data_IF_550430887906
#
_entry.id   IF_550430887906
#
_cell.length_a   1.000
_cell.length_b   1.000
_cell.length_c   1.000
_cell.angle_alpha   90.00
_cell.angle_beta   90.00
_cell.angle_gamma   90.00
#
_symmetry.space_group_name_H-M   'P 1'
#
loop_
_entity.id
_entity.type
_entity.pdbx_description
1 polymer ?
#
# COMPACT_ATOMS: atom_id res chain seq x y z
N UNK A 1 12.82 3.59 -17.27
CA UNK A 1 14.56 2.66 -18.05
C UNK A 1 14.14 1.20 -17.90
N UNK A 2 15.09 0.77 -18.79
CA UNK A 2 15.24 -1.06 -18.51
C UNK A 2 14.93 -1.38 -17.46
N UNK A 3 15.46 -0.81 -16.32
CA UNK A 3 15.53 -1.28 -15.08
C UNK A 3 14.39 -0.80 -13.99
N UNK A 4 13.98 0.38 -13.98
CA UNK A 4 13.21 1.05 -13.52
C UNK A 4 11.86 1.26 -14.02
N UNK A 5 10.78 1.82 -13.30
CA UNK A 5 9.34 2.76 -13.41
C UNK A 5 10.19 3.88 -12.13
N UNK A 6 9.94 5.26 -12.80
CA UNK A 6 10.13 6.33 -12.11
C UNK A 6 8.55 6.99 -12.02
N UNK A 7 7.99 7.28 -10.72
CA UNK A 7 6.53 7.42 -10.51
C UNK A 7 6.74 9.17 -9.87
N UNK A 8 6.45 9.96 -10.75
CA UNK A 8 6.58 11.43 -10.05
C UNK A 8 5.27 11.57 -9.75
N UNK A 9 5.06 12.43 -8.32
CA UNK A 9 3.71 12.78 -7.91
C UNK A 9 3.65 13.44 -7.21
N UNK A 10 2.42 13.99 -6.60
CA UNK A 10 2.24 15.26 -5.84
C UNK A 10 2.07 14.06 -4.15
N UNK A 11 1.83 12.72 -3.97
CA UNK A 11 0.69 12.75 -3.01
C UNK A 11 -0.36 13.37 -2.76
N UNK A 12 -0.45 14.04 -3.51
CA UNK A 12 -2.21 14.49 -3.43
C UNK A 12 -3.36 13.76 -4.31
N UNK A 13 -4.22 13.17 -3.85
CA UNK A 13 -5.41 12.18 -4.96
C UNK A 13 -6.10 13.14 -5.60
N UNK A 14 -6.75 13.19 -6.23
CA UNK A 14 -7.39 13.46 -7.70
C UNK A 14 -8.84 13.18 -7.02
N UNK A 15 -9.22 12.52 -6.17
CA UNK A 15 -10.63 12.42 -5.33
C UNK A 15 -10.64 13.59 -4.10
N UNK A 16 -11.62 13.80 -3.67
CA UNK A 16 -12.01 14.38 -2.08
C UNK A 16 -11.29 13.68 -1.19
N UNK A 17 -10.45 15.03 -0.34
CA UNK A 17 -9.42 14.45 0.83
C UNK A 17 -10.13 15.13 2.16
N UNK A 18 -9.83 14.97 3.26
CA UNK A 18 -10.35 15.64 4.07
C UNK A 18 -12.22 15.45 4.53
N UNK A 19 -12.75 15.70 5.56
CA UNK A 19 -11.85 16.65 6.99
C UNK A 19 -10.99 15.95 7.68
N UNK A 20 -10.28 16.14 8.44
CA UNK A 20 -9.03 15.54 9.10
C UNK A 20 -9.26 16.19 10.43
N UNK A 21 -10.06 15.88 11.19
CA UNK A 21 -10.75 16.21 12.38
C UNK A 21 -9.47 16.04 13.58
N UNK A 22 -8.88 17.27 14.22
CA UNK A 22 -7.49 17.41 15.14
C UNK A 22 -6.28 17.07 14.38
N UNK A 23 -6.23 17.16 13.10
CA UNK A 23 -5.07 17.37 12.56
C UNK A 23 -4.96 18.35 11.29
N UNK A 24 -4.08 19.64 12.31
CA UNK A 24 -3.88 20.38 11.23
C UNK A 24 -3.06 20.68 10.22
N UNK A 25 -2.82 19.48 10.17
CA UNK A 25 -2.00 19.33 8.04
C UNK A 25 -2.68 19.73 7.30
N UNK A 26 -2.00 20.35 6.08
CA UNK A 26 -2.62 20.56 4.87
C UNK A 26 -1.97 20.27 4.07
N UNK A 27 -2.51 19.47 3.12
CA UNK A 27 -1.34 18.40 1.84
C UNK A 27 -1.20 19.29 0.91
N UNK A 28 0.13 19.55 0.48
CA UNK A 28 0.85 20.15 -0.80
C UNK A 28 1.15 19.35 -1.96
N UNK A 29 1.60 19.56 -2.87
CA UNK A 29 2.40 19.01 -3.83
C UNK A 29 3.87 18.77 -3.17
N UNK A 30 3.87 17.56 -3.04
CA UNK A 30 5.72 17.24 -2.50
C UNK A 30 6.56 16.69 -3.30
N UNK A 31 5.93 16.93 -4.65
CA UNK A 31 7.04 17.16 -5.37
C UNK A 31 7.85 15.34 -5.37
N UNK A 32 6.96 14.27 -5.49
CA UNK A 32 7.61 13.07 -5.12
C UNK A 32 8.42 12.54 -6.35
N UNK A 33 9.46 11.63 -5.77
CA UNK A 33 10.14 10.97 -7.13
C UNK A 33 10.37 9.67 -6.56
N UNK A 34 9.86 8.72 -6.95
CA UNK A 34 10.00 7.23 -6.77
C UNK A 34 10.88 6.22 -7.81
N UNK A 35 11.43 5.67 -7.78
CA UNK A 35 12.20 4.38 -8.40
C UNK A 35 11.52 3.09 -7.73
N UNK A 36 11.12 2.41 -8.83
CA UNK A 36 10.25 0.95 -8.64
C UNK A 36 11.19 0.28 -9.51
N UNK A 37 12.19 -0.51 -9.02
CA UNK A 37 12.56 -1.70 -9.69
C UNK A 37 11.40 -2.52 -10.45
N UNK A 38 11.75 -2.77 -11.65
CA UNK A 38 10.99 -3.67 -12.72
C UNK A 38 11.52 -5.08 -12.63
N UNK A 39 12.41 -5.69 -11.72
CA UNK A 39 12.67 -7.24 -11.84
C UNK A 39 13.14 -6.75 -10.45
N UNK A 40 11.89 -7.01 -9.26
CA UNK A 40 11.84 -7.28 -8.03
C UNK A 40 12.76 -8.55 -7.39
N UNK A 41 13.36 -8.98 -7.04
CA UNK A 41 14.03 -9.80 -6.46
C UNK A 41 13.50 -10.27 -4.72
N UNK A 42 12.83 -11.72 -3.99
CA UNK A 42 12.66 -11.82 -3.06
C UNK A 42 14.25 -11.76 -2.57
N UNK A 43 13.78 -11.56 -0.91
CA UNK A 43 14.85 -11.02 -0.17
C UNK A 43 15.54 -12.37 0.08
N UNK A 44 16.90 -12.35 0.39
CA UNK A 44 17.14 -14.14 0.89
C UNK A 44 17.82 -13.57 2.41
N UNK A 45 17.88 -14.69 3.33
CA UNK A 45 18.20 -13.98 5.04
C UNK A 45 17.39 -12.82 5.49
N UNK A 46 17.98 -12.08 6.18
CA UNK A 46 17.51 -11.01 7.13
C UNK A 46 16.44 -9.87 6.01
N UNK A 47 15.25 -9.61 6.33
CA UNK A 47 14.20 -8.81 5.37
C UNK A 47 14.64 -7.45 6.24
N UNK A 48 14.72 -6.67 5.11
CA UNK A 48 14.33 -5.40 5.71
C UNK A 48 13.16 -4.74 6.56
N UNK A 49 13.34 -4.20 7.70
CA UNK A 49 12.16 -3.80 8.43
C UNK A 49 11.26 -2.57 6.99
N UNK A 50 10.42 -2.29 7.26
CA UNK A 50 9.45 -1.34 7.06
C UNK A 50 9.48 -0.12 8.22
N UNK A 51 10.46 0.95 7.74
CA UNK A 51 10.18 2.00 8.73
C UNK A 51 9.13 2.57 8.71
N UNK A 52 9.14 4.08 9.46
CA UNK A 52 8.65 4.91 9.36
C UNK A 52 8.64 5.90 7.91
N UNK A 53 7.68 6.57 7.47
CA UNK A 53 7.47 7.57 6.69
C UNK A 53 7.02 6.23 5.30
N UNK A 54 7.23 6.78 4.15
CA UNK A 54 6.78 6.31 2.73
C UNK A 54 7.53 4.81 2.71
N UNK A 55 6.55 3.53 2.75
CA UNK A 55 6.68 2.20 2.55
C UNK A 55 7.00 1.67 0.68
N UNK A 56 5.85 2.49 0.24
CA UNK A 56 5.13 2.14 -1.50
C UNK A 56 4.51 3.74 -1.46
N UNK A 57 4.02 2.83 -2.86
CA UNK A 57 2.97 3.97 -3.58
C UNK A 57 1.70 3.64 -4.18
N UNK A 58 0.79 4.32 -4.39
CA UNK A 58 -0.47 3.66 -4.72
C UNK A 58 -0.45 3.64 -6.14
N UNK A 59 -1.13 3.20 -6.75
CA UNK A 59 -1.21 3.61 -8.43
C UNK A 59 -1.78 4.84 -8.90
N UNK A 60 -2.32 6.06 -8.02
CA UNK A 60 -2.88 7.45 -8.13
C UNK A 60 -1.74 8.53 -7.12
N UNK A 61 -0.31 7.91 -7.12
CA UNK A 61 0.94 8.46 -6.96
C UNK A 61 0.74 9.00 -4.94
N UNK A 62 -0.16 8.45 -4.32
CA UNK A 62 -0.24 8.53 -2.85
C UNK A 62 0.68 7.45 -2.20
N UNK A 63 1.02 8.53 -1.02
CA UNK A 63 2.08 7.16 -0.42
C UNK A 63 1.72 6.07 0.42
N UNK A 64 2.29 5.46 0.34
CA UNK A 64 1.70 4.12 1.50
C UNK A 64 2.82 4.47 2.72
N UNK A 65 2.23 4.34 4.08
CA UNK A 65 2.64 4.46 5.03
C UNK A 65 3.08 2.95 6.05
N UNK A 66 3.67 2.64 6.82
CA UNK A 66 3.18 1.54 7.20
C UNK A 66 2.50 1.88 8.35
N UNK A 67 2.40 0.43 9.27
CA UNK A 67 1.00 0.61 10.33
C UNK A 67 1.53 1.41 11.40
N UNK A 68 2.71 1.50 11.57
CA UNK A 68 3.43 2.35 12.56
C UNK A 68 3.35 3.55 12.49
N UNK A 69 2.74 4.15 13.39
CA UNK A 69 2.64 5.55 13.76
C UNK A 69 3.87 6.54 14.37
N UNK A 70 4.71 7.50 14.48
CA UNK A 70 6.09 7.83 14.34
C UNK A 70 6.12 7.86 16.22
N UNK A 71 5.12 7.57 16.91
CA UNK A 71 5.44 7.49 18.41
C UNK A 71 5.39 6.11 18.91
N UNK A 72 6.11 6.03 20.12
CA UNK A 72 6.60 4.67 20.95
C UNK A 72 6.06 5.30 22.65
N UNK A 73 6.13 4.02 23.21
CA UNK A 73 5.79 4.56 24.63
C UNK A 73 6.60 5.01 25.26
N UNK A 74 6.71 5.94 25.85
CA UNK A 74 7.82 6.74 26.78
C UNK A 74 9.30 6.74 25.63
N UNK A 75 9.00 7.21 24.43
CA UNK A 75 9.81 7.28 23.35
C UNK A 75 10.90 6.39 22.90
N UNK A 76 10.90 5.03 23.22
CA UNK A 76 11.48 4.49 23.48
C UNK A 76 12.06 3.44 22.44
N UNK A 77 11.35 3.69 21.36
CA UNK A 77 11.63 2.69 20.50
C UNK A 77 11.24 1.36 20.10
N UNK A 78 10.76 0.98 21.22
CA UNK A 78 10.09 -0.52 21.37
C UNK A 78 8.60 -0.77 21.13
N UNK A 79 7.87 -0.30 21.80
CA UNK A 79 6.18 -0.43 21.58
C UNK A 79 5.91 0.72 20.46
N UNK A 80 5.39 0.31 19.44
CA UNK A 80 5.56 1.39 18.41
C UNK A 80 3.49 1.76 18.10
N UNK A 81 3.59 2.87 18.77
CA UNK A 81 1.67 3.06 18.34
C UNK A 81 1.37 2.25 17.05
N UNK A 82 0.00 2.21 17.11
CA UNK A 82 -0.59 1.50 15.68
C UNK A 82 -1.20 2.68 15.07
N UNK A 83 -0.75 2.61 13.69
CA UNK A 83 -1.15 4.32 13.51
C UNK A 83 -2.61 4.00 13.36
N UNK A 84 -3.49 3.15 12.62
CA UNK A 84 -5.32 2.95 12.18
C UNK A 84 -6.19 3.13 14.09
N UNK A 85 -5.58 2.95 15.13
CA UNK A 85 -5.90 3.03 16.38
C UNK A 85 -6.17 4.58 17.03
N UNK A 86 -4.88 4.88 16.88
CA UNK A 86 -4.36 6.48 17.28
C UNK A 86 -4.63 7.78 16.82
N UNK A 87 -4.88 7.45 15.29
CA UNK A 87 -4.65 8.72 14.35
C UNK A 87 -5.86 8.44 13.47
N UNK A 88 -6.34 6.98 13.11
CA UNK A 88 -7.70 6.65 12.50
C UNK A 88 -9.01 7.44 12.89
N UNK A 89 -9.37 8.24 13.98
CA UNK A 89 -10.11 9.17 14.54
C UNK A 89 -9.73 10.54 13.78
N UNK A 90 -8.94 10.52 12.89
CA UNK A 90 -8.81 11.92 12.63
C UNK A 90 -8.37 11.32 10.83
N UNK A 91 -8.88 10.29 10.03
CA UNK A 91 -8.87 10.01 9.11
C UNK A 91 -10.10 10.30 8.29
N UNK A 92 -9.93 10.43 7.11
CA UNK A 92 -11.41 10.90 6.15
C UNK A 92 -11.68 10.10 5.54
N UNK A 93 -12.71 10.00 4.96
CA UNK A 93 -13.68 9.07 4.05
C UNK A 93 -12.99 7.88 3.31
N UNK A 94 -12.11 8.89 3.18
CA UNK A 94 -10.93 7.57 1.83
C UNK A 94 -9.88 7.02 2.38
N UNK A 95 -9.52 7.02 4.29
CA UNK A 95 -8.45 6.19 5.29
C UNK A 95 -7.07 6.56 4.66
N UNK A 96 -6.95 8.53 4.67
CA UNK A 96 -5.91 9.14 4.29
C UNK A 96 -5.95 9.98 5.44
N UNK A 97 -4.80 11.03 5.62
CA UNK A 97 -4.57 11.92 6.26
C UNK A 97 -3.03 12.44 5.96
N UNK A 98 -3.38 13.94 6.44
CA UNK A 98 -1.55 14.34 6.63
C UNK A 98 -0.71 14.40 7.01
N UNK A 99 0.62 14.17 7.62
CA UNK A 99 1.59 14.11 7.83
C UNK A 99 2.34 15.08 7.34
N UNK A 100 1.91 16.83 8.52
CA UNK A 100 2.30 17.97 8.04
C UNK A 100 1.64 18.46 6.90
N UNK A 101 2.26 18.15 5.90
CA UNK A 101 2.27 18.81 4.03
C UNK A 101 1.83 17.21 3.82
N UNK A 102 2.13 15.96 3.89
CA UNK A 102 1.87 14.99 2.87
C UNK A 102 0.96 14.12 3.19
N UNK A 103 -0.01 13.76 2.39
CA UNK A 103 -1.08 13.25 2.63
C UNK A 103 -0.51 11.09 2.11
N UNK A 104 -1.18 11.02 3.22
CA UNK A 104 -0.98 9.35 3.01
C UNK A 104 -1.78 8.18 4.11
N UNK A 105 -1.85 6.86 3.38
CA UNK A 105 -2.77 6.13 3.84
C UNK A 105 -1.92 4.91 4.48
N UNK A 106 -2.27 4.59 6.12
CA UNK A 106 -2.18 3.35 6.65
C UNK A 106 -2.38 2.39 6.33
N UNK A 107 -3.47 2.39 5.56
CA UNK A 107 -4.52 1.38 5.35
C UNK A 107 -5.49 1.53 3.95
N UNK A 108 -5.78 0.92 3.47
CA UNK A 108 -6.82 0.65 2.09
C UNK A 108 -6.86 1.85 1.87
N UNK A 109 -6.86 2.83 0.69
CA UNK A 109 -7.49 4.02 0.20
C UNK A 109 -9.01 3.76 -0.87
N UNK A 110 -9.84 3.58 0.25
CA UNK A 110 -11.01 3.33 -0.29
C UNK A 110 -11.39 3.91 -1.16
N UNK A 111 -11.13 5.12 -1.26
CA UNK A 111 -11.79 5.78 -2.79
C UNK A 111 -10.94 5.35 -4.31
N UNK A 112 -10.17 4.52 -4.24
CA UNK A 112 -9.52 4.17 -5.24
C UNK A 112 -9.95 3.39 -6.17
N UNK A 113 -10.29 2.80 -5.79
CA UNK A 113 -10.57 1.05 -6.36
C UNK A 113 -12.49 0.82 -6.19
N UNK A 114 -13.03 -0.03 -6.79
CA UNK A 114 -14.12 -0.39 -6.30
C UNK A 114 -13.87 -1.86 -5.76
N UNK A 115 -14.33 -2.27 -4.61
CA UNK A 115 -14.08 -3.59 -4.08
C UNK A 115 -15.20 -4.88 -4.76
N UNK A 116 -14.86 -5.10 -5.68
CA UNK A 116 -15.36 -6.20 -5.94
C UNK A 116 -15.43 -7.60 -5.64
N UNK A 117 -16.09 -8.71 -4.75
CA UNK A 117 -15.76 -9.58 -3.77
C UNK A 117 -15.41 -10.57 -4.75
N UNK A 118 -16.22 -11.10 -6.08
CA UNK A 118 -16.18 -11.94 -6.92
C UNK A 118 -15.02 -11.54 -7.81
N UNK A 119 -14.42 -10.58 -7.95
CA UNK A 119 -13.11 -10.50 -9.03
C UNK A 119 -11.84 -10.30 -8.47
N UNK A 120 -10.73 -10.92 -9.02
CA UNK A 120 -9.63 -10.58 -8.45
C UNK A 120 -9.10 -8.89 -7.78
N UNK A 121 -8.60 -8.50 -7.05
CA UNK A 121 -8.91 -6.85 -7.05
C UNK A 121 -7.65 -6.60 -7.74
N UNK A 122 -7.83 -5.16 -8.41
CA UNK A 122 -6.69 -4.85 -9.41
C UNK A 122 -4.91 -4.68 -8.26
N UNK A 123 -4.21 -4.35 -9.19
CA UNK A 123 -2.99 -4.17 -8.47
C UNK A 123 -3.58 -2.39 -8.23
N UNK A 124 -3.27 -2.29 -6.63
CA UNK A 124 -2.93 -0.60 -5.93
C UNK A 124 -2.23 -0.17 -6.00
N UNK A 125 -1.02 -0.61 -5.90
CA UNK A 125 -0.23 0.05 -5.71
C UNK A 125 1.59 -1.21 -5.44
N UNK A 126 2.11 -0.30 -4.90
CA UNK A 126 3.59 -0.92 -5.18
C UNK A 126 4.68 -0.84 -4.35
N UNK A 127 4.89 -2.06 -3.46
CA UNK A 127 5.74 -1.68 -2.27
C UNK A 127 7.31 -1.08 -3.23
N UNK A 128 7.96 -0.34 -1.92
CA UNK A 128 9.62 -0.06 -2.58
C UNK A 128 10.69 -0.78 -2.73
N UNK A 129 9.93 -2.39 -2.68
CA UNK A 129 11.00 -3.48 -3.11
C UNK A 129 10.68 -4.07 -4.55
N UNK A 130 9.38 -3.20 -5.09
CA UNK A 130 8.80 -3.61 -6.63
C UNK A 130 7.56 -4.61 -6.53
N UNK A 131 7.54 -5.26 -5.42
CA UNK A 131 6.56 -6.36 -5.76
C UNK A 131 5.37 -5.30 -5.05
N UNK A 132 4.00 -5.99 -6.72
CA UNK A 132 2.79 -5.27 -6.48
C UNK A 132 2.17 -5.43 -5.27
N UNK A 133 1.34 -4.54 -4.52
CA UNK A 133 0.12 -4.55 -3.49
C UNK A 133 -0.94 -5.09 -4.07
N UNK A 134 -1.85 -5.74 -3.78
CA UNK A 134 -3.57 -6.05 -4.36
C UNK A 134 -4.65 -5.22 -3.37
N UNK A 135 -5.30 -5.02 -4.08
CA UNK A 135 -6.92 -4.99 -2.93
C UNK A 135 -6.71 -6.61 -2.51
N UNK A 136 -7.94 -6.42 -1.28
CA UNK A 136 -8.18 -7.54 -0.62
C UNK A 136 -8.76 -8.86 -1.26
N UNK A 137 -9.16 -8.88 -2.41
CA UNK A 137 -9.53 -10.57 -3.33
C UNK A 137 -8.51 -11.05 -3.95
N UNK A 138 -8.20 -12.50 -3.95
CA UNK A 138 -7.49 -13.22 -5.09
C UNK A 138 -8.03 -14.10 -5.04
N UNK A 139 -7.27 -15.07 -5.82
CA UNK A 139 -7.24 -16.34 -6.20
C UNK A 139 -7.19 -17.59 -4.63
N UNK A 140 -8.10 -18.33 -4.57
CA UNK A 140 -8.07 -19.29 -3.33
C UNK A 140 -7.30 -19.66 -2.92
N UNK A 141 -6.17 -20.47 -4.00
CA UNK A 141 -5.47 -21.17 -4.36
C UNK A 141 -4.20 -20.00 -5.10
N UNK A 142 -2.76 -20.16 -4.96
CA UNK A 142 -1.54 -19.86 -5.24
C UNK A 142 -1.27 -20.19 -6.51
N UNK A 143 -1.96 -21.26 -7.18
CA UNK A 143 -1.46 -22.15 -8.76
C UNK A 143 -2.62 -20.60 -9.44
N UNK A 144 -3.94 -20.05 -8.99
CA UNK A 144 -4.77 -19.11 -9.95
C UNK A 144 -6.02 -20.18 -9.72
N UNK A 145 -6.33 -20.91 -8.79
CA UNK A 145 -6.95 -21.78 -9.61
C UNK A 145 -8.11 -21.53 -7.50
N UNK A 146 -9.43 -22.27 -7.54
CA UNK A 146 -10.20 -21.88 -6.48
C UNK A 146 -11.18 -21.07 -6.37
N UNK A 147 -11.36 -20.09 -7.61
CA UNK A 147 -12.17 -19.28 -7.93
C UNK A 147 -11.90 -18.00 -6.52
N UNK A 148 -12.36 -16.86 -6.39
CA UNK A 148 -12.22 -15.58 -5.50
C UNK A 148 -12.39 -15.56 -4.15
N UNK A 149 -11.67 -15.30 -3.56
CA UNK A 149 -12.15 -14.60 -2.20
C UNK A 149 -11.12 -13.90 -1.31
N UNK A 150 -11.50 -13.33 -0.26
CA UNK A 150 -10.58 -12.45 0.80
C UNK A 150 -9.81 -13.23 1.13
N UNK A 151 -8.19 -12.59 0.70
CA UNK A 151 -6.67 -12.85 1.51
C UNK A 151 -6.79 -12.72 2.52
N UNK A 152 -6.05 -13.53 3.26
CA UNK A 152 -6.57 -13.51 4.95
C UNK A 152 -4.59 -13.14 5.61
N UNK A 153 -4.66 -12.24 6.26
CA UNK A 153 -3.66 -11.91 7.26
C UNK A 153 -3.04 -13.38 7.66
N UNK A 154 -1.76 -13.09 8.18
CA UNK A 154 -1.90 -14.24 9.18
C UNK A 154 -1.20 -13.74 10.13
N UNK A 155 -1.85 -12.67 10.53
CA UNK A 155 -1.30 -11.75 11.72
C UNK A 155 -2.39 -12.04 12.83
N UNK A 156 -2.58 -12.07 13.87
CA UNK A 156 -3.37 -11.71 15.06
C UNK A 156 -2.83 -10.96 16.71
N UNK A 157 -3.73 -10.53 17.50
CA UNK A 157 -3.47 -10.40 18.73
C UNK A 157 -2.68 -11.38 19.01
N UNK A 158 -1.79 -10.82 20.04
CA UNK A 158 -1.27 -11.69 21.00
C UNK A 158 -1.97 -12.27 22.43
N UNK A 159 -1.84 -12.94 22.82
CA UNK A 159 -2.65 -13.29 24.31
C UNK A 159 -1.90 -13.05 25.60
N UNK A 160 -2.12 -11.51 25.98
CA UNK A 160 -1.22 -11.02 26.91
C UNK A 160 -2.09 -9.81 27.49
N UNK A 161 -1.12 -9.74 28.76
CA UNK A 161 -1.74 -8.94 29.70
C UNK A 161 -1.24 -7.74 30.19
N UNK A 162 0.29 -7.76 29.97
CA UNK A 162 1.09 -7.29 29.50
C UNK A 162 2.20 -7.33 28.85
N UNK A 163 2.78 -6.09 29.15
CA UNK A 163 4.20 -6.31 27.48
C UNK A 163 5.46 -6.15 28.04
N UNK A 164 5.65 -7.70 28.16
CA UNK A 164 7.04 -7.41 28.88
C UNK A 164 8.21 -8.09 27.73
N UNK A 165 8.00 -9.14 26.46
CA UNK A 165 8.56 -9.39 25.73
C UNK A 165 8.07 -8.90 24.65
N UNK A 166 8.75 -9.26 23.55
CA UNK A 166 8.47 -8.74 21.95
C UNK A 166 7.61 -9.93 21.35
N UNK A 167 6.80 -9.34 20.15
CA UNK A 167 6.23 -11.10 19.56
C UNK A 167 6.76 -12.22 18.99
N UNK A 168 8.29 -12.15 18.69
CA UNK A 168 9.22 -12.93 18.45
C UNK A 168 9.68 -13.76 19.85
N UNK A 169 9.34 -13.64 20.96
CA UNK A 169 9.04 -14.21 22.48
C UNK A 169 10.74 -13.23 23.10
N UNK A 170 11.24 -12.57 22.42
CA UNK A 170 12.42 -11.78 23.05
C UNK A 170 12.11 -11.07 24.05
N UNK A 171 12.54 -11.52 25.91
CA UNK A 171 11.98 -11.20 27.06
C UNK A 171 13.10 -9.51 26.97
N UNK A 172 11.71 -8.35 27.33
CA UNK A 172 12.62 -6.94 27.65
C UNK A 172 13.26 -7.26 29.13
N UNK A 173 14.05 -6.03 29.28
CA UNK A 173 14.30 -5.40 30.90
C UNK A 173 13.22 -4.71 31.07
N UNK A 174 13.01 -4.37 31.97
CA UNK A 174 12.15 -3.92 33.39
C UNK A 174 12.05 -2.39 32.48
N UNK A 175 13.08 -1.37 32.14
CA UNK A 175 12.95 -0.47 31.27
C UNK A 175 12.38 -0.01 29.82
N UNK A 176 12.23 -1.20 29.53
CA UNK A 176 11.67 -1.59 27.90
C UNK A 176 10.32 -2.10 28.00
N UNK A 177 9.43 -2.19 29.31
CA UNK A 177 8.38 -2.48 29.45
C UNK A 177 7.60 -1.66 28.28
N UNK A 178 6.23 -2.43 28.19
CA UNK A 178 4.79 -1.48 27.88
C UNK A 178 4.19 -1.29 28.95
N UNK A 179 3.26 -0.66 28.85
CA UNK A 179 2.64 -0.34 29.15
C UNK A 179 1.09 -1.39 29.89
N UNK A 180 0.95 -2.06 31.02
CA UNK A 180 -0.12 -2.84 30.81
C UNK A 180 -1.17 -2.98 30.61
N UNK A 181 -1.85 -3.83 30.04
CA UNK A 181 -2.90 -4.16 28.87
C UNK A 181 -4.15 -3.24 29.67
N UNK A 182 -4.74 -2.11 29.58
CA UNK A 182 -5.81 -1.37 30.11
C UNK A 182 -7.17 -0.55 29.36
N UNK A 183 -7.97 -0.14 29.83
CA UNK A 183 -8.89 1.02 28.90
C UNK A 183 -8.32 1.79 28.24
N UNK A 184 -6.82 2.57 28.71
CA UNK A 184 -6.26 3.47 28.46
C UNK A 184 -5.15 2.95 27.07
N UNK A 185 -5.03 1.70 27.13
CA UNK A 185 -3.79 1.31 26.15
C UNK A 185 -4.57 -0.46 26.12
N UNK A 186 -5.19 -0.48 25.53
CA UNK A 186 -5.96 -1.36 24.70
C UNK A 186 -5.25 -2.66 24.31
N UNK A 187 -5.80 -4.30 23.96
CA UNK A 187 -4.73 -4.88 23.08
C UNK A 187 -4.97 -4.58 21.90
N UNK A 188 -3.95 -4.37 20.88
CA UNK A 188 -3.87 -4.12 19.47
C UNK A 188 -3.24 -2.29 19.76
N UNK A 189 -3.23 -1.82 20.67
CA UNK A 189 -2.83 -0.22 20.54
C UNK A 189 -1.52 0.11 20.18
N UNK A 190 -0.78 -1.14 20.32
CA UNK A 190 0.52 -1.00 19.87
C UNK A 190 0.79 -2.31 18.29
N UNK A 191 1.72 -1.84 17.77
CA UNK A 191 1.96 -2.59 16.53
C UNK A 191 2.48 -4.20 16.99
N UNK A 192 3.35 -4.21 17.90
CA UNK A 192 4.08 -5.49 18.77
C UNK A 192 3.05 -6.06 19.71
N UNK A 193 1.92 -5.99 19.84
CA UNK A 193 0.50 -6.52 20.68
C UNK A 193 0.25 -7.35 19.56
N UNK A 194 0.47 -7.34 17.97
CA UNK A 194 0.20 -8.39 16.67
C UNK A 194 1.85 -9.65 16.72
N UNK A 195 1.51 -10.89 16.41
CA UNK A 195 1.58 -11.85 15.96
C UNK A 195 1.90 -12.69 14.93
N UNK A 196 2.51 -13.11 14.25
CA UNK A 196 2.73 -13.82 13.00
C UNK A 196 2.52 -15.24 13.49
N UNK A 197 1.71 -15.77 12.87
CA UNK A 197 1.37 -17.27 13.21
C UNK A 197 1.21 -18.08 11.74
N UNK A 198 2.26 -18.99 11.74
CA UNK A 198 2.39 -19.28 10.28
C UNK A 198 0.89 -20.30 9.93
N UNK A 199 0.24 -20.15 9.02
CA UNK A 199 -0.45 -21.22 8.37
C UNK A 199 -1.92 -20.52 9.11
N UNK A 200 -1.92 -19.10 9.82
CA UNK A 200 -3.46 -19.23 10.03
C UNK A 200 -4.36 -17.86 9.00
N UNK A 201 -3.19 -17.58 8.30
CA UNK A 201 -3.74 -16.90 7.15
C UNK A 201 -3.21 -17.90 5.87
N UNK A 202 -3.12 -16.78 5.09
CA UNK A 202 -2.81 -16.62 3.09
C UNK A 202 -1.69 -16.28 3.21
N UNK A 203 -0.84 -15.21 3.94
CA UNK A 203 0.03 -14.31 3.85
C UNK A 203 1.56 -14.83 4.77
N UNK A 204 2.71 -14.61 4.56
CA UNK A 204 3.26 -14.73 4.94
C UNK A 204 4.04 -13.56 6.06
N UNK A 205 4.72 -13.39 7.27
CA UNK A 205 5.40 -12.44 8.04
C UNK A 205 5.72 -11.23 7.32
N UNK A 206 5.72 -11.23 6.01
CA UNK A 206 5.61 -10.22 5.58
C UNK A 206 4.65 -8.96 4.82
N UNK A 207 3.08 -10.21 5.20
CA UNK A 207 2.02 -9.65 4.59
C UNK A 207 1.85 -10.18 2.62
N UNK A 208 2.65 -10.69 2.28
CA UNK A 208 3.09 -11.67 1.02
C UNK A 208 2.71 -13.05 0.95
N UNK A 209 2.37 -13.06 -0.44
CA UNK A 209 2.74 -14.97 -0.89
C UNK A 209 3.17 -15.06 -2.24
N UNK A 210 3.99 -15.85 -2.47
CA UNK A 210 3.86 -15.90 -4.48
C UNK A 210 2.78 -16.75 -4.66
N UNK A 211 2.10 -16.16 -5.66
CA UNK A 211 0.87 -16.37 -6.19
C UNK A 211 0.55 -16.33 -7.72
N UNK A 212 -0.32 -16.88 -8.56
CA UNK A 212 -0.90 -16.65 -9.97
C UNK A 212 -1.71 -15.23 -9.67
N UNK A 213 -1.77 -14.08 -10.54
CA UNK A 213 -2.66 -13.33 -10.92
C UNK A 213 -2.54 -13.12 -11.76
N UNK A 214 -3.88 -12.16 -12.60
CA UNK A 214 -4.07 -11.73 -13.34
C UNK A 214 -2.97 -10.95 -14.78
N UNK A 215 -2.26 -10.51 -13.72
CA UNK A 215 -0.98 -9.43 -14.29
C UNK A 215 0.10 -10.30 -14.79
N UNK A 216 0.43 -11.60 -13.65
CA UNK A 216 1.47 -12.22 -13.34
C UNK A 216 0.62 -14.29 -13.40
N UNK A 217 0.69 -14.46 -14.82
CA UNK A 217 0.15 -15.76 -14.43
C UNK A 217 1.38 -16.94 -14.24
N UNK A 218 2.59 -16.66 -14.57
CA UNK A 218 3.53 -17.51 -13.90
C UNK A 218 3.67 -17.18 -12.65
N UNK A 219 3.21 -16.21 -11.88
CA UNK A 219 3.12 -16.16 -10.40
C UNK A 219 4.27 -14.90 -10.05
N UNK A 220 3.98 -14.21 -9.06
CA UNK A 220 4.98 -13.12 -8.34
C UNK A 220 4.74 -13.21 -6.97
N UNK A 221 5.58 -12.75 -6.22
CA UNK A 221 5.35 -12.14 -4.49
C UNK A 221 4.35 -11.10 -4.99
N UNK A 222 3.38 -10.68 -3.70
CA UNK A 222 2.48 -10.17 -4.29
C UNK A 222 2.09 -9.51 -2.79
N UNK A 223 1.84 -8.61 -2.06
CA UNK A 223 0.92 -8.17 -1.51
C UNK A 223 -0.47 -8.03 -1.37
N UNK A 224 -1.10 -8.20 -0.44
CA UNK A 224 -2.66 -8.00 -0.02
C UNK A 224 -3.08 -6.62 0.67
N UNK A 225 -3.68 -5.71 0.33
CA UNK A 225 -4.33 -5.28 1.67
C UNK A 225 -5.50 -6.08 2.30
N UNK A 226 -4.84 -5.91 3.75
CA UNK A 226 -5.59 -7.01 4.85
C UNK A 226 -6.81 -6.76 5.34
N UNK A 227 -8.03 -6.82 5.76
CA UNK A 227 -8.91 -6.94 6.45
C UNK A 227 -9.87 -7.52 7.22
N UNK A 228 -10.61 -7.45 7.66
CA UNK A 228 -11.58 -8.75 8.11
C UNK A 228 -12.96 -8.73 7.43
N UNK A 229 -13.70 -9.54 7.80
CA UNK A 229 -15.11 -10.32 7.10
C UNK A 229 -15.96 -8.97 7.30
N UNK A 230 -16.04 -7.58 7.94
CA UNK A 230 -16.86 -6.71 7.69
C UNK A 230 -16.33 -5.72 6.97
N UNK A 231 -14.78 -5.90 6.05
CA UNK A 231 -14.18 -5.16 5.42
C UNK A 231 -13.17 -4.02 6.31
N UNK A 232 -13.25 -4.22 7.97
CA UNK A 232 -12.42 -3.39 9.02
C UNK A 232 -11.02 -3.90 8.26
N UNK A 233 -9.88 -2.44 8.66
CA UNK A 233 -8.64 -2.93 8.30
C UNK A 233 -7.87 -3.95 9.46
N UNK A 234 -7.42 -5.06 8.74
CA UNK A 234 -6.79 -6.46 9.55
C UNK A 234 -4.99 -6.10 9.00
N UNK A 235 -4.58 -5.99 10.53
CA UNK A 235 -3.04 -5.83 10.69
C UNK A 235 -2.48 -6.80 9.62
N UNK A 236 -1.28 -6.40 8.93
CA UNK A 236 -0.61 -5.26 9.02
C UNK A 236 -1.22 -4.23 7.80
N UNK A 237 -2.64 -4.70 7.44
CA UNK A 237 -3.43 -3.64 6.82
C UNK A 237 -2.86 -3.76 5.20
N UNK A 238 -1.37 -3.44 4.77
CA UNK A 238 -0.79 -3.76 3.35
C UNK A 238 0.33 -4.51 3.44
N UNK A 239 1.33 -4.38 3.30
CA UNK A 239 3.00 -4.53 3.69
C UNK A 239 2.85 -4.84 5.10
N UNK A 240 4.20 -5.57 5.40
CA UNK A 240 3.78 -6.43 6.61
C UNK A 240 5.49 -5.60 7.74
N UNK A 241 5.48 -5.58 8.89
CA UNK A 241 6.96 -4.78 9.67
C UNK A 241 8.00 -5.04 8.11
N UNK A 242 8.39 -6.27 7.44
CA UNK A 242 9.72 -5.90 6.74
C UNK A 242 8.59 -6.06 5.26
N UNK A 243 9.80 -6.03 4.13
CA UNK A 243 9.24 -6.02 2.95
C UNK A 243 9.95 -7.63 2.35
N UNK A 244 9.05 -7.73 1.53
CA UNK A 244 9.54 -9.49 0.93
C UNK A 244 10.75 -9.25 -0.16
N UNK A 245 10.72 -8.48 -0.80
CA UNK A 245 11.92 -8.10 -1.44
C UNK A 245 13.34 -6.97 -1.28
N UNK A 246 14.31 -7.12 -2.09
CA UNK A 246 15.08 -6.17 -1.90
C UNK A 246 15.07 -4.62 -1.98
N UNK A 247 14.99 -4.32 -1.14
CA UNK A 247 14.70 -2.17 -0.45
C UNK A 247 15.40 -1.67 -1.63
N UNK A 248 14.56 -0.78 -2.55
CA UNK A 248 16.24 0.25 -3.20
C UNK A 248 15.38 1.56 -1.84
N UNK A 249 16.60 2.10 -1.14
CA UNK A 249 16.57 2.83 -0.18
C UNK A 249 16.68 4.34 -0.29
N UNK A 250 16.82 4.42 -2.02
CA UNK A 250 16.67 6.14 -2.39
C UNK A 250 15.45 6.83 -2.79
N UNK A 251 14.45 5.51 -1.88
CA UNK A 251 12.67 5.78 -1.82
C UNK A 251 12.28 5.85 -0.17
N UNK A 252 13.19 5.77 0.53
CA UNK A 252 12.65 5.96 1.91
C UNK A 252 13.86 6.80 2.70
N UNK A 253 12.95 6.66 3.89
CA UNK A 253 14.09 7.72 5.22
C UNK A 253 13.30 9.01 4.43
N UNK A 254 13.87 10.12 5.83
CA UNK A 254 13.72 11.50 5.59
C UNK A 254 14.39 12.26 4.35
N UNK A 255 15.40 11.82 3.62
CA UNK A 255 15.44 12.14 2.65
C UNK A 255 15.78 11.49 1.38
N UNK A 256 14.08 10.60 1.36
CA UNK A 256 14.07 9.46 -0.01
C UNK A 256 12.75 9.91 -0.55
N UNK A 257 12.34 9.50 -1.91
CA UNK A 257 11.41 9.81 -2.42
C UNK A 257 11.78 11.00 -3.18
N UNK A 258 13.02 11.40 -3.43
CA UNK A 258 13.60 12.60 -4.31
C UNK A 258 14.93 11.66 -5.40
N UNK A 259 14.61 10.89 -6.29
CA UNK A 259 15.51 9.66 -6.93
C UNK A 259 15.37 10.92 -8.34
N UNK A 260 16.42 10.89 -9.26
CA UNK A 260 17.20 11.64 -9.79
C UNK A 260 16.51 10.75 -10.72
N UNK A 261 15.46 11.41 -12.14
CA UNK A 261 15.01 10.06 -13.13
C UNK A 261 15.87 10.91 -14.05
N UNK A 262 16.84 9.94 -14.67
CA UNK A 262 17.35 9.71 -16.27
C UNK A 262 16.45 10.68 -16.97
N UNK A 263 17.52 11.27 -17.66
CA UNK A 263 16.90 12.15 -19.22
C UNK A 263 17.18 11.58 -19.99
N UNK A 264 17.05 9.68 -20.16
CA UNK A 264 17.14 8.69 -21.32
C UNK A 264 16.30 7.94 -20.57
N UNK A 265 15.33 8.57 -19.74
CA UNK A 265 13.75 7.99 -19.19
C UNK A 265 13.16 8.11 -19.86
N UNK A 266 12.05 7.09 -20.79
CA UNK A 266 11.09 7.74 -21.47
C UNK A 266 9.59 7.72 -20.62
N UNK A 267 8.81 8.71 -20.79
CA UNK A 267 7.92 9.16 -19.87
C UNK A 267 7.09 8.10 -20.59
N UNK A 268 6.23 7.37 -19.45
CA UNK A 268 4.86 7.04 -19.50
C UNK A 268 3.99 7.98 -20.00
N UNK A 269 2.99 7.98 -20.88
CA UNK A 269 1.73 8.63 -20.91
C UNK A 269 0.60 7.97 -20.99
N UNK A 270 -0.26 7.87 -19.82
CA UNK A 270 -1.33 7.05 -19.49
C UNK A 270 -2.45 7.30 -20.76
N UNK A 271 -2.85 8.17 -21.51
CA UNK A 271 -3.39 8.57 -22.56
C UNK A 271 -2.59 7.63 -23.69
N UNK A 272 -1.70 7.05 -23.61
CA UNK A 272 -0.78 6.42 -24.84
C UNK A 272 -1.29 4.45 -24.21
N UNK A 273 -2.47 3.91 -24.30
CA UNK A 273 -3.04 3.44 -23.99
C UNK A 273 -2.56 2.27 -25.42
N UNK A 274 -1.98 2.26 -26.29
CA UNK A 274 -1.39 1.61 -27.55
C UNK A 274 0.28 1.08 -27.03
N UNK A 275 0.52 1.62 -26.55
CA UNK A 275 2.06 1.95 -26.31
C UNK A 275 2.63 2.65 -27.35
N UNK A 276 2.28 2.90 -28.27
CA UNK A 276 2.80 3.58 -29.95
C UNK A 276 3.98 4.58 -29.37
N UNK A 277 3.73 5.13 -28.55
CA UNK A 277 4.61 5.89 -28.05
C UNK A 277 4.06 7.88 -28.84
N UNK A 278 2.93 7.69 -29.07
CA UNK A 278 2.02 9.07 -29.61
C UNK A 278 0.56 8.50 -29.37
N UNK A 279 0.31 9.90 -28.85
CA UNK A 279 -1.30 9.37 -28.42
C UNK A 279 -2.16 10.04 -29.85
N UNK A 280 -2.87 8.83 -30.15
CA UNK A 280 -3.63 8.90 -31.74
C UNK A 280 -4.60 8.41 -31.65
N UNK A 281 -5.41 7.97 -32.86
CA UNK A 281 -6.70 7.09 -33.23
C UNK A 281 -6.50 5.97 -32.42
N UNK A 282 -5.57 5.18 -32.05
CA UNK A 282 -5.13 3.98 -31.71
C UNK A 282 -5.36 3.95 -30.20
N UNK A 283 -5.09 5.38 -29.49
CA UNK A 283 -5.55 4.61 -28.02
C UNK A 283 -6.87 5.09 -27.71
N UNK A 284 -7.44 5.81 -28.93
CA UNK A 284 -9.11 5.73 -28.90
C UNK A 284 -9.77 4.25 -28.98
N UNK A 285 -9.42 3.79 -29.87
CA UNK A 285 -9.93 2.39 -29.86
C UNK A 285 -9.15 1.26 -29.16
N UNK A 286 -8.17 1.45 -27.96
CA UNK A 286 -7.82 0.91 -26.81
C UNK A 286 -8.86 1.06 -25.77
N UNK A 287 -9.04 2.32 -25.63
CA UNK A 287 -9.88 2.98 -24.46
C UNK A 287 -11.23 2.19 -24.79
N UNK A 288 -12.02 2.51 -26.28
CA UNK A 288 -13.39 1.92 -26.06
C UNK A 288 -13.25 0.52 -25.94
N UNK A 289 -12.07 -0.68 -26.18
CA UNK A 289 -12.23 -2.13 -25.27
C UNK A 289 -12.33 -1.79 -24.08
N UNK A 290 -11.99 -0.98 -23.28
CA UNK A 290 -12.23 -1.04 -22.05
C UNK A 290 -13.24 -0.10 -21.28
N UNK A 291 -14.38 0.12 -22.56
CA UNK A 291 -15.59 0.53 -22.08
C UNK A 291 -16.49 -0.18 -21.13
N UNK A 292 -16.62 1.02 -20.16
CA UNK A 292 -17.49 0.31 -18.76
C UNK A 292 -16.99 -0.43 -17.72
N UNK A 293 -15.18 -0.80 -17.78
CA UNK A 293 -14.29 -1.34 -17.27
C UNK A 293 -14.29 -0.20 -16.07
N UNK A 294 -14.29 -0.68 -14.59
CA UNK A 294 -13.85 -0.29 -13.10
C UNK A 294 -11.96 -0.52 -13.27
N UNK A 295 -11.51 0.59 -12.68
CA UNK A 295 -9.79 0.13 -12.76
C UNK A 295 -8.90 1.38 -13.08
N UNK A 296 -7.77 1.96 -12.62
CA UNK A 296 -7.22 2.64 -13.33
C UNK A 296 -6.74 2.40 -15.30
N UNK A 297 -6.78 1.40 -15.21
CA UNK A 297 -6.22 1.30 -16.64
C UNK A 297 -7.31 1.66 -17.43
N UNK A 298 -7.37 3.09 -18.62
CA UNK A 298 -8.50 3.67 -19.30
C UNK A 298 -9.41 4.81 -18.62
N UNK A 299 -9.10 4.97 -17.01
CA UNK A 299 -9.88 5.47 -16.43
C UNK A 299 -8.77 7.05 -16.06
N UNK A 300 -8.85 7.87 -17.34
CA UNK A 300 -8.21 8.97 -17.40
C UNK A 300 -8.56 10.27 -16.74
N UNK A 301 -9.72 10.29 -16.26
CA UNK A 301 -10.39 11.17 -15.04
C UNK A 301 -10.46 11.02 -14.12
N UNK A 302 -9.97 10.13 -13.48
CA UNK A 302 -10.31 8.96 -12.01
C UNK A 302 -11.56 9.23 -11.57
N UNK A 303 -12.35 9.01 -11.75
CA UNK A 303 -14.14 8.78 -12.02
C UNK A 303 -14.08 7.24 -11.41
N UNK A 304 -13.53 6.77 -11.52
CA UNK A 304 -13.55 5.12 -11.26
C UNK A 304 -14.03 4.20 -12.34
N UNK A 305 -15.02 4.42 -13.42
CA UNK A 305 -14.92 4.07 -14.64
C UNK A 305 -14.70 4.55 -15.96
N UNK A 306 -14.23 4.00 -16.44
CA UNK A 306 -14.06 4.42 -18.15
C UNK A 306 -15.09 3.93 -18.77
N UNK A 307 -15.60 5.69 -19.23
CA UNK A 307 -16.65 6.19 -19.99
C UNK A 307 -15.91 6.96 -20.45
N UNK A 308 -17.79 8.35 -21.17
CA UNK A 308 -17.06 9.10 -21.81
C UNK A 308 -16.30 10.28 -21.71
N UNK A 309 -16.31 10.36 -20.50
CA UNK A 309 -15.42 11.35 -19.57
C UNK A 309 -13.98 11.56 -19.74
N UNK A 310 -13.48 9.87 -19.93
CA UNK A 310 -12.50 9.46 -20.53
C UNK A 310 -11.41 9.82 -21.96
N UNK A 311 -12.34 10.03 -22.48
CA UNK A 311 -12.78 10.06 -24.07
C UNK A 311 -12.17 11.60 -24.71
N UNK A 312 -13.10 11.86 -23.40
CA UNK A 312 -12.91 13.78 -23.39
C UNK A 312 -11.55 14.23 -22.99
N UNK A 313 -11.27 13.61 -22.00
CA UNK A 313 -10.00 13.61 -21.63
C UNK A 313 -8.60 13.29 -22.08
N UNK A 314 -8.99 12.16 -22.92
CA UNK A 314 -8.11 11.61 -24.15
C UNK A 314 -7.84 12.43 -25.29
N UNK A 315 -9.07 13.28 -25.63
CA UNK A 315 -9.04 14.32 -27.02
C UNK A 315 -8.36 15.24 -26.15
N UNK A 316 -8.48 16.03 -25.36
CA UNK A 316 -7.13 17.31 -24.79
C UNK A 316 -5.71 16.96 -25.20
N UNK A 317 -5.49 15.73 -25.27
CA UNK A 317 -3.74 15.44 -25.50
C UNK A 317 -3.56 15.07 -26.94
N UNK A 318 -4.61 15.54 -27.97
CA UNK A 318 -4.34 15.13 -29.38
C UNK A 318 -3.46 16.47 -29.99
#
# INVERSE_FOLDING_TARGET
DANYVYVQCSSVPGYSIGPWPGNPGSPIDGNWSFRITRNPQPRTGTRTATGLGQIGVWTNGVCIFSASDARSYNNRNVWHQNAIVVEGPGFDSCGGHPAQTQYHNHQNAACMYDLVPTEHSPIVGFGFDGFPVYGPFGYANTDGTGGIRRIKSSYRLRSITQRTSLPDGTALTSANYGPAVSGTYPLGYYIEDHEYVSGLGDLNDSNARFCVTPEFPQGTWAYFVTTDNAGSPAYPYMLGPTYMGTLDTGNTGPTGGHVTVPATAVTFDPVDLDESGSVDAGDIGALLLLFGSRGPLGDLDGSGTVDAGDIGTMLLRF
#
